data_IF_831604193588
#
_entry.id   IF_831604193588
#
_cell.length_a   1.000
_cell.length_b   1.000
_cell.length_c   1.000
_cell.angle_alpha   90.00
_cell.angle_beta   90.00
_cell.angle_gamma   90.00
#
_symmetry.space_group_name_H-M   'P 1'
#
loop_
_entity.id
_entity.type
_entity.pdbx_description
1 polymer ?
#
# COMPACT_ATOMS: atom_id res chain seq x y z
N UNK A 1 -23.14 11.13 30.36
CA UNK A 1 -22.56 10.19 29.67
C UNK A 1 -22.77 9.71 28.53
N UNK A 2 -23.99 9.38 28.15
CA UNK A 2 -24.05 8.44 26.35
C UNK A 2 -23.90 9.61 25.52
N UNK A 3 -23.95 10.90 25.64
CA UNK A 3 -23.02 12.07 24.76
C UNK A 3 -22.30 12.18 24.78
N UNK A 4 -20.87 11.61 25.56
CA UNK A 4 -19.53 11.61 25.59
C UNK A 4 -19.49 10.70 24.76
N UNK A 5 -20.10 9.22 25.03
CA UNK A 5 -19.60 8.17 24.04
C UNK A 5 -20.25 8.24 22.51
N UNK A 6 -21.04 8.71 22.19
CA UNK A 6 -21.55 8.78 20.94
C UNK A 6 -20.70 10.15 20.18
N UNK A 7 -19.97 11.01 20.82
CA UNK A 7 -18.98 12.40 20.29
C UNK A 7 -17.96 11.49 19.94
N UNK A 8 -17.56 10.25 21.25
CA UNK A 8 -16.59 10.13 20.84
C UNK A 8 -15.85 8.74 19.89
N UNK A 9 -16.84 7.82 19.83
CA UNK A 9 -17.02 6.85 18.38
C UNK A 9 -17.47 7.66 16.89
N UNK A 10 -18.08 8.76 17.54
CA UNK A 10 -17.46 9.83 15.93
C UNK A 10 -16.09 9.91 15.46
N UNK A 11 -15.31 10.62 16.80
CA UNK A 11 -13.79 10.99 16.23
C UNK A 11 -13.11 9.82 16.26
N UNK A 12 -13.17 8.46 17.00
CA UNK A 12 -12.65 7.24 16.32
C UNK A 12 -13.02 7.26 14.91
N UNK A 13 -13.88 6.89 14.14
CA UNK A 13 -14.53 6.84 12.82
C UNK A 13 -13.79 7.42 11.52
N UNK A 14 -13.73 8.89 12.72
CA UNK A 14 -13.08 9.83 11.25
C UNK A 14 -11.61 9.95 11.28
N UNK A 15 -10.87 9.65 12.70
CA UNK A 15 -9.35 9.15 12.65
C UNK A 15 -9.29 7.89 11.82
N UNK A 16 -9.97 6.76 11.84
CA UNK A 16 -9.92 5.70 10.61
C UNK A 16 -10.18 5.96 9.18
N UNK A 17 -10.74 6.83 8.72
CA UNK A 17 -11.08 7.31 7.59
C UNK A 17 -9.85 8.36 7.05
N UNK A 18 -9.50 9.31 8.33
CA UNK A 18 -8.58 9.98 7.77
C UNK A 18 -6.83 9.15 7.68
N UNK A 19 -7.02 8.13 8.37
CA UNK A 19 -5.66 7.16 7.71
C UNK A 19 -5.53 6.28 6.61
N UNK A 20 -6.90 5.91 6.55
CA UNK A 20 -7.57 4.81 5.36
C UNK A 20 -7.07 6.22 4.11
N UNK A 21 -7.37 7.13 3.87
CA UNK A 21 -7.03 7.79 2.91
C UNK A 21 -5.58 8.56 2.76
N UNK A 22 -4.90 8.64 4.01
CA UNK A 22 -3.51 8.60 4.11
C UNK A 22 -2.81 7.22 3.37
N UNK A 23 -3.13 6.56 3.26
CA UNK A 23 -2.90 4.70 2.83
C UNK A 23 -2.90 5.15 1.03
N UNK A 24 -3.91 5.56 0.61
CA UNK A 24 -4.87 5.65 -0.65
C UNK A 24 -3.99 6.69 -1.20
N UNK A 25 -3.72 7.65 -0.57
CA UNK A 25 -2.96 8.98 -0.97
C UNK A 25 -1.71 8.49 -1.15
N UNK A 26 -0.99 7.90 -0.59
CA UNK A 26 0.68 7.25 -0.97
C UNK A 26 0.86 6.39 -1.78
N UNK A 27 -0.17 5.63 -2.50
CA UNK A 27 -0.56 4.96 -3.58
C UNK A 27 -0.09 5.79 -5.06
N UNK A 28 -0.91 7.40 -5.18
CA UNK A 28 -1.18 8.04 -5.83
C UNK A 28 0.51 9.25 -6.08
N UNK A 29 1.43 9.37 -4.75
CA UNK A 29 2.60 9.63 -4.88
C UNK A 29 3.34 8.73 -5.37
N UNK A 30 2.99 7.66 -4.67
CA UNK A 30 3.90 6.81 -5.70
C UNK A 30 4.44 6.30 -7.04
N UNK A 31 3.12 6.26 -7.44
CA UNK A 31 2.85 6.16 -8.68
C UNK A 31 3.42 7.83 -9.99
N UNK A 32 3.32 8.95 -9.22
CA UNK A 32 4.01 9.57 -9.85
C UNK A 32 5.47 9.81 -9.34
N UNK A 33 5.81 9.64 -8.37
CA UNK A 33 7.03 9.33 -8.38
C UNK A 33 7.85 8.17 -9.13
N UNK A 34 7.16 7.22 -9.58
CA UNK A 34 7.67 6.36 -10.31
C UNK A 34 7.64 6.75 -11.92
N UNK A 35 6.75 7.47 -12.23
CA UNK A 35 6.42 8.14 -13.47
C UNK A 35 7.15 8.96 -13.75
N UNK A 36 7.58 10.24 -12.72
CA UNK A 36 9.32 11.44 -12.88
C UNK A 36 10.14 10.42 -13.13
N UNK A 37 10.34 9.53 -12.16
CA UNK A 37 11.86 8.90 -12.17
C UNK A 37 12.25 8.06 -13.57
N UNK A 38 11.35 7.86 -14.15
CA UNK A 38 11.04 7.03 -15.69
C UNK A 38 11.33 8.16 -16.36
N UNK A 39 10.88 8.96 -16.80
CA UNK A 39 10.83 10.24 -17.52
C UNK A 39 12.16 11.25 -17.14
N UNK A 40 12.95 10.69 -16.35
CA UNK A 40 14.21 11.59 -16.21
C UNK A 40 14.11 12.77 -14.99
N UNK A 41 12.79 13.06 -14.83
CA UNK A 41 12.01 14.23 -14.07
C UNK A 41 13.01 14.45 -12.72
N UNK A 42 13.95 14.60 -12.53
CA UNK A 42 14.30 14.10 -11.02
C UNK A 42 14.18 15.00 -10.22
N UNK A 43 13.58 16.60 -10.13
CA UNK A 43 13.24 17.53 -9.45
C UNK A 43 11.34 17.34 -8.60
N UNK A 44 10.76 16.66 -10.05
CA UNK A 44 9.45 16.18 -9.84
C UNK A 44 9.57 14.79 -8.48
N UNK A 45 10.50 13.83 -9.22
CA UNK A 45 10.61 12.49 -8.23
C UNK A 45 11.07 12.92 -6.78
N UNK A 46 12.17 14.01 -6.51
CA UNK A 46 12.36 14.21 -5.63
C UNK A 46 11.55 15.43 -4.57
N UNK A 47 10.55 15.80 -5.04
CA UNK A 47 9.17 16.74 -4.50
C UNK A 47 8.28 15.29 -4.20
N UNK A 48 8.23 13.95 -4.88
CA UNK A 48 7.15 12.89 -4.53
C UNK A 48 7.66 12.30 -3.06
N UNK A 49 8.94 12.25 -3.34
CA UNK A 49 10.06 11.16 -2.61
C UNK A 49 9.91 12.41 -0.66
N UNK A 50 9.55 14.04 -0.66
CA UNK A 50 8.83 14.60 0.42
C UNK A 50 7.46 14.44 0.53
N UNK A 51 6.80 14.37 0.10
CA UNK A 51 5.74 14.59 -0.28
C UNK A 51 5.15 12.64 0.51
N UNK A 52 5.95 12.15 -0.24
CA UNK A 52 5.76 10.26 0.45
C UNK A 52 6.44 10.22 1.85
N UNK A 53 7.44 11.02 2.10
CA UNK A 53 7.77 10.72 3.43
C UNK A 53 6.75 11.90 4.61
N UNK A 54 6.29 12.41 4.27
CA UNK A 54 5.21 13.82 4.70
C UNK A 54 4.04 12.77 5.22
N UNK A 55 3.21 12.16 4.32
CA UNK A 55 2.36 11.19 4.34
C UNK A 55 2.42 10.11 5.39
N UNK A 56 3.72 9.26 5.40
CA UNK A 56 4.23 8.14 6.08
C UNK A 56 4.32 8.88 7.53
N UNK A 57 4.86 9.55 7.86
CA UNK A 57 4.48 10.11 9.04
C UNK A 57 3.26 10.73 9.47
N UNK A 58 2.35 11.25 9.00
CA UNK A 58 0.90 11.28 9.49
C UNK A 58 0.23 10.35 9.92
N UNK A 59 0.37 9.19 8.69
CA UNK A 59 0.02 8.04 8.53
C UNK A 59 0.23 6.93 10.16
N UNK A 60 1.52 7.08 10.36
CA UNK A 60 1.76 6.63 11.23
C UNK A 60 1.37 7.06 12.88
N UNK A 61 1.59 8.39 12.57
CA UNK A 61 0.64 9.18 13.74
C UNK A 61 -0.47 9.02 13.77
N UNK A 62 -1.39 8.82 12.92
CA UNK A 62 -2.93 8.29 13.17
C UNK A 62 -2.95 6.87 14.19
N UNK A 63 -2.25 6.48 13.09
CA UNK A 63 -2.42 4.43 13.45
C UNK A 63 -1.96 4.92 15.11
N UNK A 64 -0.91 5.41 15.54
CA UNK A 64 -0.40 5.22 17.04
C UNK A 64 -1.28 5.81 17.75
N UNK A 65 -2.51 6.90 17.05
CA UNK A 65 -3.04 7.15 18.08
C UNK A 65 -4.42 6.35 18.14
N UNK A 66 -4.97 5.94 17.13
CA UNK A 66 -6.00 5.01 17.31
C UNK A 66 -5.70 3.80 18.11
N UNK A 67 -4.56 3.59 17.82
CA UNK A 67 -4.06 2.61 18.92
C UNK A 67 -4.40 2.58 20.32
N UNK A 68 -3.94 3.91 20.51
CA UNK A 68 -4.06 4.70 22.43
C UNK A 68 -5.60 4.36 22.26
N UNK A 69 -6.18 4.98 22.03
CA UNK A 69 -7.85 5.13 21.83
C UNK A 69 -7.94 3.91 21.83
N UNK A 70 -8.21 3.03 20.92
CA UNK A 70 -8.69 1.68 20.94
C UNK A 70 -8.14 0.89 22.70
N UNK A 71 -6.69 1.07 22.97
CA UNK A 71 -6.82 0.47 24.49
C UNK A 71 -7.38 0.96 25.65
N UNK A 72 -7.30 2.40 25.81
CA UNK A 72 -8.04 3.13 26.12
C UNK A 72 -10.01 3.11 26.52
N UNK A 73 -10.49 2.75 25.27
CA UNK A 73 -11.58 2.88 24.77
C UNK A 73 -12.26 1.06 24.80
N UNK A 74 -13.39 0.55 25.28
CA UNK A 74 -14.28 -0.45 25.73
C UNK A 74 -15.09 -0.59 24.29
N UNK A 75 -14.84 0.13 22.98
CA UNK A 75 -15.42 0.53 21.79
C UNK A 75 -15.74 -1.09 20.88
N UNK A 76 -14.32 -1.87 21.05
CA UNK A 76 -14.44 -2.61 20.43
C UNK A 76 -13.92 -3.54 21.15
N UNK A 77 -14.25 -4.27 22.18
CA UNK A 77 -13.78 -5.45 22.97
C UNK A 77 -13.57 -6.73 22.37
N UNK A 78 -14.36 -7.45 21.07
CA UNK A 78 -13.83 -8.71 21.07
C UNK A 78 -13.47 -8.79 19.84
N UNK A 79 -13.27 -7.47 18.93
CA UNK A 79 -12.25 -7.45 17.67
C UNK A 79 -11.17 -6.42 17.82
N UNK A 80 -10.32 -6.10 18.94
CA UNK A 80 -9.58 -5.46 19.43
C UNK A 80 -8.04 -5.63 18.60
N UNK A 81 -7.79 -6.82 19.02
CA UNK A 81 -6.87 -7.55 18.37
C UNK A 81 -6.57 -7.64 16.94
N UNK A 82 -7.66 -7.86 16.45
CA UNK A 82 -8.01 -8.13 14.47
C UNK A 82 -7.63 -6.55 13.85
N UNK A 83 -8.47 -5.32 15.10
CA UNK A 83 -8.68 -4.28 14.39
C UNK A 83 -7.26 -3.64 14.29
N UNK A 84 -6.46 -4.05 15.27
CA UNK A 84 -4.76 -3.41 15.69
C UNK A 84 -3.95 -3.62 14.49
N UNK A 85 -4.07 -5.44 14.68
CA UNK A 85 -3.35 -6.04 13.14
C UNK A 85 -3.84 -5.53 11.84
N UNK A 86 -5.02 -4.98 11.72
CA UNK A 86 -5.66 -4.73 10.27
C UNK A 86 -5.16 -3.24 10.06
N UNK A 87 -5.36 -2.26 11.29
CA UNK A 87 -4.15 -0.82 11.23
C UNK A 87 -2.58 -0.82 10.97
N UNK A 88 -1.78 -1.93 11.19
CA UNK A 88 -0.66 -2.20 11.33
C UNK A 88 -0.61 -2.63 10.27
N UNK A 89 -1.13 -3.26 9.66
CA UNK A 89 -0.60 -4.07 8.15
C UNK A 89 -1.13 -3.16 6.51
N UNK A 90 -1.68 -2.33 7.34
CA UNK A 90 -2.17 -0.89 6.21
C UNK A 90 -1.33 -0.17 6.45
N UNK A 91 -0.76 0.53 7.39
CA UNK A 91 0.57 1.12 7.46
C UNK A 91 1.66 0.71 6.98
N UNK A 92 1.91 -0.70 7.00
CA UNK A 92 3.05 -0.95 6.38
C UNK A 92 2.87 -1.16 4.90
N UNK A 93 1.82 -1.15 4.48
CA UNK A 93 1.70 -1.00 3.25
C UNK A 93 2.29 0.51 2.69
N UNK A 94 2.21 1.36 3.27
CA UNK A 94 2.21 2.95 3.05
C UNK A 94 3.82 2.99 3.21
N UNK A 95 4.14 2.50 4.61
CA UNK A 95 6.04 2.35 4.96
C UNK A 95 6.64 1.63 3.53
N UNK A 96 6.16 0.70 2.95
CA UNK A 96 6.61 -0.07 1.15
C UNK A 96 6.65 0.99 0.01
N UNK A 97 5.54 2.01 -0.04
CA UNK A 97 5.79 2.96 -0.85
C UNK A 97 6.61 3.68 -0.75
N UNK A 98 7.13 4.05 0.81
CA UNK A 98 7.98 5.44 1.02
C UNK A 98 9.55 4.48 0.99
N UNK A 99 9.72 2.75 1.23
CA UNK A 99 10.92 2.39 1.40
C UNK A 99 11.42 2.07 0.04
N UNK A 100 10.22 2.22 -1.05
CA UNK A 100 10.37 1.60 -2.64
C UNK A 100 11.02 3.38 -3.34
N UNK A 101 10.32 4.44 -2.92
CA UNK A 101 10.96 5.69 -3.75
C UNK A 101 12.55 5.80 -2.70
N UNK A 102 12.84 5.24 -1.45
CA UNK A 102 13.88 5.91 -1.47
C UNK A 102 15.01 4.88 -1.78
N UNK A 103 14.59 3.94 -2.30
CA UNK A 103 15.96 2.67 -2.84
C UNK A 103 15.89 3.28 -4.26
N UNK A 104 14.76 3.73 -4.71
CA UNK A 104 15.42 5.00 -6.34
C UNK A 104 15.77 5.80 -6.39
N UNK A 105 16.06 6.73 -5.22
CA UNK A 105 17.01 7.56 -4.53
C UNK A 105 18.21 7.58 -4.38
N UNK A 106 18.42 6.31 -3.72
CA UNK A 106 19.28 6.01 -3.10
C UNK A 106 20.52 5.16 -4.23
N UNK A 107 19.66 4.37 -5.57
CA UNK A 107 20.49 3.54 -5.90
C UNK A 107 20.83 4.15 -7.22
N UNK A 108 19.92 5.18 -7.55
CA UNK A 108 19.69 5.58 -8.90
C UNK A 108 19.46 4.29 -9.94
N UNK A 109 18.74 3.74 -9.66
CA UNK A 109 18.71 2.84 -10.69
C UNK A 109 18.03 3.03 -12.39
N UNK A 110 19.32 3.11 -13.49
CA UNK A 110 19.18 2.87 -14.99
C UNK A 110 18.22 2.16 -15.55
N UNK A 111 17.13 2.55 -15.70
CA UNK A 111 16.17 1.63 -16.66
C UNK A 111 16.16 1.68 -18.30
N UNK A 112 16.43 1.12 -18.71
CA UNK A 112 16.48 1.28 -20.29
C UNK A 112 15.02 1.37 -20.72
N UNK A 113 14.61 2.49 -21.96
CA UNK A 113 13.48 2.61 -22.47
C UNK A 113 12.34 1.87 -22.80
N UNK A 114 13.07 0.90 -23.00
CA UNK A 114 11.65 -0.74 -23.48
C UNK A 114 11.55 -0.97 -22.31
N UNK A 115 11.45 -0.57 -21.34
CA UNK A 115 10.47 -1.82 -20.21
C UNK A 115 9.87 -0.75 -19.36
N UNK A 116 10.05 0.44 -19.49
CA UNK A 116 9.55 1.63 -19.01
C UNK A 116 7.84 1.47 -19.22
N UNK A 117 7.11 1.47 -20.17
CA UNK A 117 5.67 0.98 -20.01
C UNK A 117 5.45 -0.02 -19.09
N UNK A 118 5.95 -1.14 -19.18
CA UNK A 118 5.84 -2.50 -18.51
C UNK A 118 5.84 -2.39 -16.73
N UNK A 119 6.49 -1.00 -16.32
CA UNK A 119 7.00 -0.59 -14.77
C UNK A 119 5.97 0.39 -14.97
N UNK A 120 5.69 0.77 -15.47
CA UNK A 120 3.99 1.86 -15.13
C UNK A 120 2.83 1.18 -15.23
N UNK A 121 3.06 -0.10 -16.07
CA UNK A 121 2.08 -0.76 -15.23
C UNK A 121 2.11 -1.50 -14.17
N UNK A 122 3.32 -2.09 -13.72
CA UNK A 122 3.14 -2.53 -12.68
C UNK A 122 2.77 -1.97 -11.47
N UNK A 123 3.49 -0.77 -11.45
CA UNK A 123 3.40 0.29 -10.86
C UNK A 123 1.54 0.63 -10.55
N UNK A 124 1.10 0.60 -11.39
CA UNK A 124 -0.64 0.75 -11.64
C UNK A 124 -1.28 -0.12 -10.80
N UNK A 125 -1.02 -1.60 -10.92
CA UNK A 125 -1.58 -2.60 -11.09
C UNK A 125 -1.26 -2.50 -9.29
N UNK A 126 -0.12 -2.44 -8.35
CA UNK A 126 0.54 -2.43 -7.01
C UNK A 126 -0.97 -1.21 -6.64
N UNK A 127 -0.28 -0.08 -6.90
CA UNK A 127 -1.06 1.24 -6.35
C UNK A 127 -2.83 0.71 -6.58
N UNK A 128 -3.05 -0.20 -7.39
CA UNK A 128 -4.73 -0.45 -7.48
C UNK A 128 -5.00 -1.38 -6.39
N UNK A 129 -3.75 -2.76 -6.23
CA UNK A 129 -3.93 -3.56 -5.08
C UNK A 129 -4.14 -2.68 -3.54
N UNK A 130 -3.75 -1.87 -3.75
CA UNK A 130 -3.64 -1.07 -2.06
C UNK A 130 -4.89 -0.25 -2.01
N UNK A 131 -5.15 0.42 -3.04
CA UNK A 131 -6.68 1.01 -3.09
C UNK A 131 -7.72 0.09 -2.82
N UNK A 132 -7.56 -1.06 -3.50
CA UNK A 132 -9.03 -2.18 -3.01
C UNK A 132 -8.79 -2.89 -1.90
N UNK A 133 -7.75 -2.92 -1.31
CA UNK A 133 -7.86 -3.13 -0.02
C UNK A 133 -8.14 -2.28 1.36
N UNK A 134 -7.74 -0.99 0.46
CA UNK A 134 -8.12 0.35 1.12
C UNK A 134 -9.79 0.75 1.23
N UNK A 135 -10.43 0.51 0.89
CA UNK A 135 -11.98 0.12 0.02
C UNK A 135 -12.07 -1.11 0.97
N UNK A 136 -11.97 -2.09 0.58
CA UNK A 136 -12.50 -3.23 1.76
C UNK A 136 -12.52 -2.91 3.43
N UNK A 137 -11.38 -2.37 3.90
CA UNK A 137 -11.14 -2.36 5.09
C UNK A 137 -12.04 -1.04 5.74
N UNK A 138 -12.23 -0.19 5.01
CA UNK A 138 -13.42 0.85 5.11
C UNK A 138 -14.69 0.30 4.87
N UNK A 139 -14.83 -0.42 4.14
CA UNK A 139 -15.96 -1.15 4.51
C UNK A 139 -16.53 -2.27 5.71
N UNK A 140 -15.03 -2.68 5.90
CA UNK A 140 -14.96 -3.48 7.49
C UNK A 140 -15.83 -2.38 8.71
N UNK A 141 -15.05 -1.10 8.40
CA UNK A 141 -15.26 -0.12 9.44
C UNK A 141 -16.86 0.35 9.25
N UNK A 142 -17.88 0.49 8.47
CA UNK A 142 -18.83 1.18 7.58
C UNK A 142 -20.00 -0.02 7.70
N UNK A 143 -20.05 -1.26 6.56
CA UNK A 143 -20.91 -2.12 6.32
C UNK A 143 -20.26 -3.31 6.04
N UNK A 144 -19.89 -4.14 6.77
CA UNK A 144 -19.32 -5.63 6.91
C UNK A 144 -19.98 -6.50 5.61
N UNK A 145 -20.92 -6.39 5.49
CA UNK A 145 -21.25 -6.84 3.78
C UNK A 145 -20.87 -6.58 2.42
N UNK A 146 -20.22 -5.26 2.65
CA UNK A 146 -19.72 -4.88 1.06
C UNK A 146 -18.13 -4.84 1.66
N UNK A 147 -17.48 -5.52 2.31
CA UNK A 147 -16.02 -5.65 2.28
C UNK A 147 -15.68 -6.88 0.79
N UNK A 148 -16.41 -7.64 0.94
CA UNK A 148 -16.37 -8.34 -0.49
C UNK A 148 -16.35 -7.84 -1.81
N UNK A 149 -17.34 -6.68 -2.26
CA UNK A 149 -17.13 -5.88 -3.14
C UNK A 149 -15.70 -5.44 -3.86
N UNK A 150 -14.58 -5.50 -2.86
CA UNK A 150 -13.39 -5.01 -2.90
C UNK A 150 -12.45 -5.14 -2.98
N UNK A 151 -12.57 -6.39 -2.23
CA UNK A 151 -11.63 -8.03 -1.75
C UNK A 151 -10.83 -9.08 -2.88
N UNK A 152 -12.01 -8.96 -3.89
CA UNK A 152 -11.50 -9.64 -5.02
C UNK A 152 -10.74 -9.70 -6.36
N UNK A 153 -10.90 -8.14 -5.86
CA UNK A 153 -9.95 -7.19 -7.13
C UNK A 153 -8.67 -6.62 -6.25
N UNK A 154 -8.44 -6.96 -5.04
CA UNK A 154 -6.84 -7.24 -4.34
C UNK A 154 -6.51 -8.53 -5.36
N UNK A 155 -7.01 -9.58 -5.32
CA UNK A 155 -6.44 -10.66 -5.53
C UNK A 155 -6.13 -10.70 -7.51
N UNK A 156 -7.27 -10.05 -8.14
CA UNK A 156 -6.98 -9.65 -9.37
C UNK A 156 -5.71 -8.39 -9.61
N UNK A 157 -5.15 -7.74 -9.11
CA UNK A 157 -4.58 -7.01 -9.47
C UNK A 157 -2.85 -7.39 -8.99
N UNK A 158 -3.06 -8.36 -7.42
CA UNK A 158 -1.84 -8.80 -7.17
C UNK A 158 -1.81 -9.86 -8.73
N UNK A 159 -2.19 -10.60 -8.94
CA UNK A 159 -1.86 -11.88 -10.11
C UNK A 159 -1.59 -10.65 -11.28
N UNK A 160 -2.37 -9.95 -11.63
CA UNK A 160 -1.96 -8.83 -12.97
C UNK A 160 -0.12 -8.97 -12.46
N UNK A 161 -0.37 -7.91 -11.27
CA UNK A 161 1.33 -7.66 -10.68
C UNK A 161 2.48 -8.54 -11.42
N UNK A 162 2.18 -9.94 -10.79
CA UNK A 162 2.96 -10.69 -10.65
C UNK A 162 3.30 -11.25 -12.59
N UNK A 163 2.50 -11.19 -12.87
CA UNK A 163 2.68 -11.37 -14.79
C UNK A 163 3.44 -10.66 -15.22
N UNK A 164 3.02 -9.00 -14.73
CA UNK A 164 3.69 -8.21 -15.31
C UNK A 164 5.40 -8.24 -15.33
N UNK A 165 5.44 -8.66 -13.61
CA UNK A 165 6.61 -8.37 -13.16
C UNK A 165 7.45 -9.75 -13.50
N UNK A 166 7.26 -11.04 -13.81
CA UNK A 166 7.64 -11.73 -14.61
C UNK A 166 7.96 -11.47 -16.02
N UNK A 167 7.36 -10.96 -16.92
CA UNK A 167 7.63 -10.38 -17.92
C UNK A 167 8.81 -9.57 -18.09
N UNK A 168 8.99 -8.32 -17.47
CA UNK A 168 10.09 -7.46 -16.74
C UNK A 168 11.24 -8.10 -16.50
N UNK A 169 11.08 -9.11 -15.52
CA UNK A 169 12.09 -9.77 -15.43
C UNK A 169 13.15 -10.99 -16.32
N UNK A 170 12.15 -11.54 -17.10
CA UNK A 170 12.75 -11.84 -18.65
C UNK A 170 12.86 -10.95 -19.31
N UNK A 171 12.77 -9.95 -19.26
CA UNK A 171 13.42 -8.97 -20.45
C UNK A 171 14.45 -8.46 -19.90
N UNK A 172 14.73 -7.92 -18.66
CA UNK A 172 16.04 -7.84 -18.12
C UNK A 172 17.09 -8.48 -18.40
N UNK A 173 16.83 -9.97 -17.72
CA UNK A 173 17.18 -11.32 -18.42
C UNK A 173 17.92 -11.86 -19.52
N UNK A 174 17.09 -11.43 -20.13
CA UNK A 174 17.26 -11.49 -21.57
C UNK A 174 18.19 -10.86 -22.36
N UNK A 175 18.81 -9.87 -21.85
CA UNK A 175 19.91 -8.57 -22.42
C UNK A 175 21.39 -8.94 -21.77
N UNK A 176 21.84 -9.86 -23.00
CA UNK A 176 23.38 -10.43 -22.43
C UNK A 176 24.37 -9.32 -22.83
N UNK A 177 24.35 -8.29 -23.35
CA UNK A 177 25.55 -7.07 -23.60
C UNK A 177 25.29 -6.36 -22.07
N UNK A 178 24.05 -6.57 -21.25
CA UNK A 178 24.03 -6.15 -20.04
C UNK A 178 24.92 -6.43 -18.89
N UNK A 179 25.54 -5.99 -17.92
CA UNK A 179 26.51 -6.72 -16.94
C UNK A 179 25.25 -6.97 -16.21
N UNK A 180 25.67 -8.11 -15.56
CA UNK A 180 25.17 -9.40 -14.60
C UNK A 180 24.43 -8.22 -13.44
N UNK A 181 25.60 -7.05 -12.34
CA UNK A 181 24.69 -7.02 -11.47
C UNK A 181 23.95 -5.41 -11.85
N UNK A 182 23.73 -4.43 -12.73
CA UNK A 182 23.10 -4.12 -13.58
C UNK A 182 21.43 -4.12 -13.66
N UNK A 183 21.65 -6.05 -14.20
CA UNK A 183 20.34 -6.51 -14.42
C UNK A 183 19.55 -7.50 -13.04
N UNK A 184 20.84 -7.92 -12.31
CA UNK A 184 20.08 -8.22 -10.92
C UNK A 184 19.94 -6.85 -9.99
N UNK A 185 20.16 -6.00 -9.89
CA UNK A 185 19.85 -4.54 -9.62
C UNK A 185 18.25 -4.18 -10.05
N UNK A 186 18.19 -4.45 -11.27
CA UNK A 186 16.36 -3.97 -12.22
C UNK A 186 15.98 -4.46 -11.93
N UNK A 187 16.26 -5.60 -11.60
CA UNK A 187 15.52 -7.20 -10.86
C UNK A 187 14.88 -6.85 -9.82
N UNK A 188 16.02 -6.67 -8.61
CA UNK A 188 15.45 -6.51 -7.39
C UNK A 188 14.66 -5.16 -7.24
N UNK A 189 14.67 -3.89 -8.14
CA UNK A 189 13.47 -2.75 -8.06
C UNK A 189 12.19 -3.17 -8.17
N UNK A 190 12.04 -4.56 -9.76
CA UNK A 190 10.49 -5.04 -10.13
C UNK A 190 10.17 -5.86 -9.25
N UNK A 191 10.88 -6.83 -8.57
CA UNK A 191 10.51 -7.14 -7.25
C UNK A 191 10.18 -6.71 -6.00
N UNK A 192 10.82 -5.49 -5.82
CA UNK A 192 10.43 -4.56 -4.20
C UNK A 192 9.31 -3.99 -4.94
N UNK A 193 8.66 -3.28 -5.88
CA UNK A 193 7.49 -3.02 -6.04
C UNK A 193 6.17 -3.71 -6.43
N UNK A 194 6.62 -4.88 -6.91
CA UNK A 194 5.72 -6.15 -7.18
C UNK A 194 5.13 -6.65 -6.00
N UNK A 195 6.19 -6.85 -4.68
CA UNK A 195 6.03 -7.23 -3.54
C UNK A 195 4.94 -6.19 -2.55
N UNK A 196 4.28 -5.38 -3.22
CA UNK A 196 3.81 -4.15 -2.31
C UNK A 196 2.09 -5.17 -2.56
N UNK A 197 2.07 -5.30 -4.20
CA UNK A 197 0.40 -6.06 -4.64
C UNK A 197 0.83 -7.54 -3.13
N UNK A 198 1.12 -8.25 -3.28
CA UNK A 198 1.74 -9.69 -2.44
C UNK A 198 1.66 -8.99 -0.45
N UNK A 199 1.54 -8.04 -0.16
CA UNK A 199 1.29 -7.19 1.29
C UNK A 199 0.23 -7.16 0.86
N UNK A 200 -0.92 -6.40 -0.17
CA UNK A 200 -1.87 -6.02 -0.11
C UNK A 200 -3.00 -7.38 0.08
N UNK A 201 -2.36 -8.31 -1.04
CA UNK A 201 -3.15 -9.66 -0.11
C UNK A 201 -3.22 -10.25 0.46
N UNK A 202 -1.90 -10.44 1.21
CA UNK A 202 -1.93 -10.62 2.72
C UNK A 202 -2.60 -10.21 3.58
N UNK A 203 -2.89 -8.44 3.88
CA UNK A 203 -3.92 -7.75 4.17
C UNK A 203 -5.33 -8.35 3.92
N UNK A 204 -5.51 -8.50 2.81
CA UNK A 204 -6.84 -8.96 2.32
C UNK A 204 -7.06 -10.25 3.30
N UNK A 205 -6.34 -11.60 2.83
CA UNK A 205 -6.45 -12.95 3.19
C UNK A 205 -7.08 -12.72 4.81
N UNK A 206 -6.48 -11.94 5.80
CA UNK A 206 -6.41 -11.18 7.16
C UNK A 206 -7.75 -10.75 7.57
N UNK A 207 -7.69 -9.50 6.23
CA UNK A 207 -9.39 -8.80 6.45
C UNK A 207 -10.51 -9.86 6.16
N UNK A 208 -10.26 -11.17 5.16
CA UNK A 208 -11.18 -12.26 5.52
C UNK A 208 -11.48 -12.81 6.27
N UNK A 209 -10.37 -13.29 7.52
CA UNK A 209 -10.61 -13.54 8.34
C UNK A 209 -11.21 -13.03 9.86
N UNK A 210 -11.25 -11.71 9.27
CA UNK A 210 -11.67 -10.74 10.67
C UNK A 210 -12.96 -11.16 10.50
N UNK A 211 -13.58 -10.41 9.03
CA UNK A 211 -15.16 -10.48 8.68
C UNK A 211 -15.63 -11.67 9.02
N UNK A 212 -15.23 -13.21 8.86
CA UNK A 212 -15.88 -14.60 8.97
C UNK A 212 -15.97 -14.50 11.02
N UNK A 213 -14.46 -14.41 11.43
CA UNK A 213 -14.40 -13.82 12.69
C UNK A 213 -16.10 -12.78 13.52
N UNK A 214 -16.44 -12.09 13.10
CA UNK A 214 -17.30 -10.96 13.34
C UNK A 214 -19.04 -11.19 12.71
N UNK A 215 -19.04 -12.27 11.88
CA UNK A 215 -20.51 -13.06 11.51
C UNK A 215 -20.69 -14.18 12.59
N UNK A 216 -19.66 -14.92 13.08
CA UNK A 216 -20.53 -15.91 13.57
C UNK A 216 -21.15 -15.38 15.55
#
# INVERSE_FOLDING_TARGET
MAFTILKRGFDISKQIDEFLDKVSESGLIFQRGIHSYLQGKMESFKKRLEDIYEIEHQGDALRRNLEKQLYLQTLIPESRGDVLELLESLDALLDRFKGALWRFDIECPDFFPEIHDDFEELTLCVVNSVEAIVLSARAFFKNISAVNDHMHKVIHWESQSDIISTQLQRNIFSRKEMRLSHRMQLRDFVRHVDKIADRAEDVADKLGIYVIKRSL
#
